data_IF_936853725512
#
_entry.id   IF_936853725512
#
_cell.length_a   1.000
_cell.length_b   1.000
_cell.length_c   1.000
_cell.angle_alpha   90.00
_cell.angle_beta   90.00
_cell.angle_gamma   90.00
#
_symmetry.space_group_name_H-M   'P 1'
#
loop_
_entity.id
_entity.type
_entity.pdbx_description
1 polymer ?
#
# COMPACT_ATOMS: atom_id res chain seq x y z
N UNK A 1 18.96 16.63 18.39
CA UNK A 1 19.53 15.11 18.37
C UNK A 1 17.58 14.78 17.85
N UNK A 2 17.61 14.41 16.60
CA UNK A 2 16.39 14.48 15.57
C UNK A 2 15.77 13.31 15.43
N UNK A 3 14.22 13.83 15.88
CA UNK A 3 13.21 12.77 15.99
C UNK A 3 13.34 11.75 15.41
N UNK A 4 13.79 11.74 14.33
CA UNK A 4 13.65 11.00 13.06
C UNK A 4 14.99 9.80 13.25
N UNK A 5 15.79 10.28 13.81
CA UNK A 5 16.88 8.94 14.03
C UNK A 5 16.11 7.68 15.01
N UNK A 6 15.86 8.81 15.94
CA UNK A 6 14.97 7.65 17.30
C UNK A 6 13.76 7.39 16.37
N UNK A 7 12.79 7.04 15.78
CA UNK A 7 11.84 6.94 14.81
C UNK A 7 12.68 5.54 14.08
N UNK A 8 13.75 5.86 13.28
CA UNK A 8 14.59 5.01 12.19
C UNK A 8 15.02 4.08 13.49
N UNK A 9 15.35 3.72 14.18
CA UNK A 9 15.95 3.00 15.40
C UNK A 9 14.98 1.93 15.84
N UNK A 10 13.97 2.96 16.42
CA UNK A 10 12.65 1.87 16.54
C UNK A 10 12.23 1.45 15.55
N UNK A 11 11.80 2.23 14.23
CA UNK A 11 11.57 1.05 13.10
C UNK A 11 11.88 -0.29 13.06
N UNK A 12 13.65 -0.31 13.18
CA UNK A 12 14.30 -1.81 12.71
C UNK A 12 13.97 -2.46 14.35
N UNK A 13 14.12 -2.12 15.38
CA UNK A 13 14.21 -2.48 16.69
C UNK A 13 12.45 -3.49 16.95
N UNK A 14 11.65 -2.70 16.23
CA UNK A 14 9.90 -3.25 16.52
C UNK A 14 9.71 -4.24 15.87
N UNK A 15 9.22 -4.78 16.65
CA UNK A 15 8.59 -6.49 16.11
C UNK A 15 6.85 -6.37 15.65
N UNK A 16 6.33 -5.67 16.72
CA UNK A 16 4.88 -5.15 15.72
C UNK A 16 4.86 -4.78 14.51
N UNK A 17 4.09 -5.67 14.01
CA UNK A 17 3.73 -5.16 12.25
C UNK A 17 3.15 -4.08 12.61
N UNK A 18 1.92 -4.01 13.12
CA UNK A 18 1.23 -2.23 13.39
C UNK A 18 2.31 -0.91 13.76
N UNK A 19 2.32 -1.57 14.66
CA UNK A 19 3.44 -0.52 15.00
C UNK A 19 4.55 -0.10 14.30
N UNK A 20 5.26 -1.00 13.77
CA UNK A 20 6.38 -0.62 12.45
C UNK A 20 5.62 0.05 11.77
N UNK A 21 4.78 -0.47 11.30
CA UNK A 21 3.80 0.06 10.03
C UNK A 21 3.81 1.52 9.93
N UNK A 22 2.87 1.87 11.29
CA UNK A 22 2.85 3.56 11.91
C UNK A 22 4.18 4.44 11.97
N UNK A 23 5.28 3.85 12.52
CA UNK A 23 6.86 4.10 12.47
C UNK A 23 6.86 4.57 11.19
N UNK A 24 6.92 3.71 10.32
CA UNK A 24 7.18 3.50 8.88
C UNK A 24 6.21 4.88 7.88
N UNK A 25 4.96 5.11 8.17
CA UNK A 25 4.18 6.14 7.38
C UNK A 25 4.63 7.30 7.87
N UNK A 26 5.11 7.42 9.78
CA UNK A 26 5.44 8.83 10.09
C UNK A 26 6.41 9.20 9.61
N UNK A 27 7.54 8.47 8.77
CA UNK A 27 8.60 9.02 8.29
C UNK A 27 8.58 8.89 7.19
N UNK A 28 7.93 8.42 6.74
CA UNK A 28 7.09 8.81 4.94
C UNK A 28 6.70 9.99 4.62
N UNK A 29 5.81 10.43 5.89
CA UNK A 29 5.25 11.78 5.42
C UNK A 29 6.28 12.54 6.03
N UNK A 30 7.68 12.64 6.79
CA UNK A 30 8.73 13.15 7.07
C UNK A 30 9.50 12.91 6.28
N UNK A 31 9.32 12.75 4.86
CA UNK A 31 10.79 11.96 3.70
C UNK A 31 11.86 12.56 4.19
N UNK A 32 12.06 14.15 3.87
CA UNK A 32 12.67 14.74 3.69
C UNK A 32 13.79 14.61 5.08
N UNK A 33 13.79 14.20 5.70
CA UNK A 33 14.50 13.95 7.21
C UNK A 33 14.81 12.28 7.51
N UNK A 34 14.32 11.37 6.42
CA UNK A 34 15.57 10.28 6.45
C UNK A 34 16.32 9.86 5.02
N UNK A 35 17.04 8.81 5.33
CA UNK A 35 17.77 8.57 3.82
C UNK A 35 17.13 7.59 2.89
N UNK A 36 17.45 7.95 1.61
CA UNK A 36 17.26 6.96 0.23
C UNK A 36 17.26 5.05 0.97
N UNK A 37 18.93 5.11 1.29
CA UNK A 37 19.07 3.86 2.42
C UNK A 37 18.08 3.19 3.48
N UNK A 38 17.55 3.88 4.31
CA UNK A 38 16.75 3.80 5.23
C UNK A 38 15.19 3.48 4.49
N UNK A 39 14.78 3.96 3.26
CA UNK A 39 13.52 3.48 2.78
C UNK A 39 13.90 1.96 1.84
N UNK A 40 14.91 2.30 0.93
CA UNK A 40 15.39 0.92 0.53
C UNK A 40 15.32 -0.19 1.21
N UNK A 41 16.10 -0.24 2.62
CA UNK A 41 15.80 -0.89 3.36
C UNK A 41 14.53 -1.69 4.45
N UNK A 42 13.54 -0.79 4.26
CA UNK A 42 12.67 -0.71 4.53
C UNK A 42 11.86 -1.84 3.35
N UNK A 43 12.09 -1.08 2.37
CA UNK A 43 11.27 -2.21 1.32
C UNK A 43 11.55 -3.27 1.55
N UNK A 44 12.90 -3.90 1.19
CA UNK A 44 13.59 -4.86 1.43
C UNK A 44 13.35 -6.14 3.20
N UNK A 45 12.99 -5.35 3.93
CA UNK A 45 12.57 -5.74 5.79
C UNK A 45 10.63 -5.93 5.42
N UNK A 46 10.04 -5.70 4.49
CA UNK A 46 8.77 -5.68 4.56
C UNK A 46 8.12 -6.66 3.99
N UNK A 47 7.24 -7.33 4.42
CA UNK A 47 6.50 -8.57 3.95
C UNK A 47 4.79 -7.99 2.36
N UNK A 48 4.37 -7.17 3.85
CA UNK A 48 3.12 -7.37 3.48
C UNK A 48 3.21 -5.81 1.96
N UNK A 49 2.43 -5.78 1.43
CA UNK A 49 2.40 -4.59 0.16
C UNK A 49 2.01 -3.68 0.88
N UNK A 50 1.19 -3.16 1.18
CA UNK A 50 1.04 -1.77 1.77
C UNK A 50 2.56 -0.92 2.39
N UNK A 51 3.06 -1.82 3.41
CA UNK A 51 4.26 -1.60 4.05
C UNK A 51 5.30 -1.45 2.98
N UNK A 52 5.61 -2.34 2.06
CA UNK A 52 6.69 -2.12 1.10
C UNK A 52 5.91 -0.59 0.19
N UNK A 53 4.69 -0.43 -0.32
CA UNK A 53 4.61 0.93 -0.75
C UNK A 53 4.78 1.87 -0.69
N UNK A 54 4.49 1.91 0.95
CA UNK A 54 4.92 2.98 1.62
C UNK A 54 6.50 3.25 1.86
N UNK A 55 7.26 2.29 1.92
CA UNK A 55 8.36 2.32 2.15
C UNK A 55 8.93 3.12 0.39
N UNK A 56 8.56 2.34 -0.94
CA UNK A 56 9.02 2.67 -2.02
C UNK A 56 8.57 3.94 -2.07
N UNK A 57 7.27 4.64 -1.71
CA UNK A 57 7.00 6.39 -1.75
C UNK A 57 8.26 7.07 -1.39
N UNK A 58 8.76 6.76 0.33
CA UNK A 58 9.28 7.08 0.73
C UNK A 58 10.66 7.24 -0.06
N UNK A 59 11.60 5.76 -0.58
CA UNK A 59 12.17 5.70 -1.51
C UNK A 59 12.23 6.72 -2.45
N UNK A 60 11.18 6.71 -3.10
CA UNK A 60 11.04 7.65 -4.68
C UNK A 60 11.05 8.92 -4.34
N UNK A 61 11.47 9.77 -3.06
CA UNK A 61 11.80 10.69 -2.92
C UNK A 61 13.53 11.01 -3.27
N UNK A 62 13.80 10.21 -3.15
CA UNK A 62 15.63 10.35 -3.18
C UNK A 62 15.52 9.54 -5.06
N UNK A 63 14.83 9.19 -5.48
CA UNK A 63 15.24 8.22 -6.56
C UNK A 63 14.83 8.45 -7.88
N UNK A 64 15.34 8.14 -8.64
CA UNK A 64 15.01 8.08 -10.41
C UNK A 64 14.13 7.18 -10.62
N UNK A 65 13.31 7.18 -11.98
CA UNK A 65 12.62 6.18 -12.16
C UNK A 65 13.99 5.15 -12.33
N UNK A 66 14.56 5.02 -13.21
CA UNK A 66 15.49 3.83 -13.11
C UNK A 66 15.60 2.97 -11.93
N UNK A 67 15.67 3.59 -10.97
CA UNK A 67 16.29 3.01 -9.84
C UNK A 67 14.82 2.61 -9.01
N UNK A 68 13.75 3.22 -8.95
CA UNK A 68 12.42 2.24 -8.91
C UNK A 68 11.98 1.67 -8.82
N UNK A 69 12.09 1.29 -10.63
CA UNK A 69 11.34 0.35 -11.38
C UNK A 69 11.29 -0.60 -10.95
N UNK A 70 13.12 -1.12 -10.96
CA UNK A 70 13.10 -2.44 -9.94
C UNK A 70 11.92 -2.93 -9.08
N UNK A 71 11.97 -2.16 -8.18
CA UNK A 71 10.81 -1.83 -6.83
C UNK A 71 10.05 -2.18 -7.29
N UNK A 72 9.22 -1.01 -8.30
CA UNK A 72 7.85 -1.35 -8.68
C UNK A 72 7.58 -2.63 -9.39
N UNK A 73 8.48 -2.72 -10.34
CA UNK A 73 8.43 -4.50 -11.20
C UNK A 73 8.03 -5.49 -10.14
N UNK A 74 8.97 -5.80 -8.85
CA UNK A 74 8.64 -6.75 -7.91
C UNK A 74 7.26 -6.77 -7.35
N UNK A 75 6.93 -5.99 -6.92
CA UNK A 75 5.54 -5.12 -6.67
C UNK A 75 4.55 -5.84 -7.45
N UNK A 76 4.65 -5.29 -8.51
CA UNK A 76 3.61 -5.39 -10.08
C UNK A 76 3.42 -7.14 -10.16
N UNK A 77 4.87 -8.06 -10.14
CA UNK A 77 4.74 -9.18 -9.91
C UNK A 77 4.21 -10.03 -9.37
N UNK A 78 4.17 -9.77 -7.93
CA UNK A 78 3.62 -9.99 -6.61
C UNK A 78 2.35 -10.05 -6.74
N UNK A 79 1.98 -8.78 -7.10
CA UNK A 79 -0.08 -8.10 -7.13
C UNK A 79 -0.86 -8.95 -8.27
N UNK A 80 0.12 -9.13 -9.30
CA UNK A 80 -0.61 -9.69 -10.28
C UNK A 80 -0.78 -11.87 -9.99
N UNK A 81 -0.23 -12.14 -8.92
CA UNK A 81 -0.38 -13.45 -8.61
C UNK A 81 -1.72 -13.29 -7.35
N UNK A 82 -2.08 -12.38 -6.90
CA UNK A 82 -2.94 -12.26 -5.80
C UNK A 82 -4.53 -12.83 -6.32
N UNK A 83 -4.87 -12.66 -7.22
CA UNK A 83 -6.34 -13.17 -7.44
C UNK A 83 -6.26 -14.65 -7.89
N UNK A 84 -5.25 -15.50 -7.76
CA UNK A 84 -5.01 -16.84 -8.19
C UNK A 84 -5.15 -17.35 -6.62
N UNK A 85 -4.17 -16.74 -5.55
CA UNK A 85 -3.93 -17.43 -4.35
C UNK A 85 -4.52 -16.86 -3.50
N UNK A 86 -5.59 -15.71 -3.24
CA UNK A 86 -6.66 -14.62 -2.49
C UNK A 86 -7.48 -14.29 -3.54
N UNK A 87 -8.58 -15.29 -3.70
CA UNK A 87 -9.63 -14.53 -4.29
C UNK A 87 -10.33 -13.33 -3.54
N UNK A 88 -10.43 -12.22 -4.54
CA UNK A 88 -11.07 -11.31 -3.20
C UNK A 88 -10.77 -10.49 -2.26
N UNK A 89 -9.15 -10.31 -2.21
CA UNK A 89 -8.31 -9.95 -1.31
C UNK A 89 -8.60 -8.20 -1.33
N UNK A 90 -10.40 -7.67 -0.95
CA UNK A 90 -10.46 -6.44 -0.81
C UNK A 90 -9.30 -5.25 -0.02
N UNK A 91 -9.29 -5.57 0.75
CA UNK A 91 -8.46 -4.83 1.88
C UNK A 91 -7.01 -4.64 1.15
N UNK A 92 -6.12 -5.47 1.03
CA UNK A 92 -5.08 -5.20 0.24
C UNK A 92 -5.60 -4.07 -0.75
N UNK A 93 -6.53 -4.52 -1.92
CA UNK A 93 -6.38 -3.32 -2.75
C UNK A 93 -7.06 -2.07 -2.11
N UNK A 94 -7.93 -1.86 -1.22
CA UNK A 94 -8.52 -0.47 -0.77
C UNK A 94 -7.13 0.30 -0.02
N UNK A 95 -6.13 -0.90 0.45
CA UNK A 95 -5.11 -0.20 1.18
C UNK A 95 -3.48 0.58 0.41
N UNK A 96 -3.62 -0.72 -0.56
CA UNK A 96 -2.51 0.10 -1.68
C UNK A 96 -3.31 1.12 -2.59
N UNK A 97 -4.64 1.71 -2.58
CA UNK A 97 -5.32 2.50 -3.88
C UNK A 97 -5.32 3.59 -2.95
N UNK A 98 -5.67 3.70 -1.61
CA UNK A 98 -5.16 4.71 -0.51
C UNK A 98 -4.43 6.15 -1.19
N UNK A 99 -4.76 7.45 -1.09
CA UNK A 99 -4.69 8.51 -1.77
C UNK A 99 -3.59 8.55 -1.70
N UNK A 100 -2.35 8.33 -0.34
CA UNK A 100 -1.50 8.52 0.21
C UNK A 100 -0.27 7.50 -0.74
N UNK A 101 -0.81 6.71 -1.50
CA UNK A 101 0.12 6.05 -1.56
C UNK A 101 0.06 5.59 -3.71
N UNK A 102 -0.44 4.95 -4.15
CA UNK A 102 -0.23 4.38 -5.65
C UNK A 102 -0.99 6.10 -6.30
N UNK A 103 -2.31 6.34 -6.07
CA UNK A 103 -2.30 7.96 -6.45
C UNK A 103 -1.34 8.94 -6.34
N UNK A 104 -0.79 9.17 -5.03
CA UNK A 104 0.14 9.79 -4.78
C UNK A 104 1.35 9.81 -5.84
N UNK A 105 2.21 8.32 -5.58
CA UNK A 105 3.55 8.01 -6.35
C UNK A 105 2.75 8.71 -8.06
N UNK A 106 1.98 8.27 -8.72
CA UNK A 106 1.56 8.74 -9.93
C UNK A 106 1.50 10.08 -10.12
N UNK A 107 1.22 11.00 -9.07
CA UNK A 107 0.70 11.96 -9.48
C UNK A 107 1.74 12.87 -8.93
N UNK A 108 2.81 12.72 -8.40
CA UNK A 108 4.19 13.43 -7.94
C UNK A 108 5.26 13.01 -8.60
N UNK A 109 5.23 12.01 -9.11
CA UNK A 109 7.08 11.95 -10.24
C UNK A 109 6.01 11.25 -11.48
N UNK A 110 4.95 10.76 -11.82
CA UNK A 110 4.42 10.35 -13.22
C UNK A 110 5.29 9.92 -13.97
N UNK A 111 6.21 8.45 -13.24
CA UNK A 111 6.75 8.17 -13.66
C UNK A 111 6.25 6.43 -14.32
N UNK A 112 6.29 6.38 -15.68
CA UNK A 112 6.11 5.10 -16.38
C UNK A 112 5.65 3.82 -15.56
N UNK A 113 6.42 3.28 -15.15
CA UNK A 113 6.17 2.45 -13.78
C UNK A 113 5.47 2.39 -12.58
N UNK A 114 5.29 3.47 -11.95
CA UNK A 114 4.32 3.60 -11.27
C UNK A 114 3.05 3.82 -11.99
N UNK A 115 2.73 4.27 -12.94
CA UNK A 115 1.34 4.62 -13.79
C UNK A 115 0.83 2.87 -14.28
N UNK A 116 1.93 2.04 -15.07
CA UNK A 116 1.77 0.27 -15.28
C UNK A 116 1.57 -0.39 -14.02
N UNK A 117 2.06 0.34 -12.87
CA UNK A 117 1.23 -0.45 -11.46
C UNK A 117 -0.04 -0.22 -10.86
N UNK A 118 0.16 1.02 -11.34
CA UNK A 118 -1.71 1.82 -10.78
C UNK A 118 -2.50 0.76 -11.64
N UNK A 119 -2.46 0.79 -12.94
CA UNK A 119 -3.29 0.19 -14.04
C UNK A 119 -2.72 -1.15 -13.77
N UNK A 120 -2.46 -1.85 -13.34
CA UNK A 120 -2.40 -3.51 -12.98
C UNK A 120 -3.42 -3.34 -11.64
N UNK A 121 -3.16 -3.21 -11.20
CA UNK A 121 -3.97 -2.69 -9.59
C UNK A 121 -5.61 -2.05 -9.48
N UNK A 122 -6.17 -1.50 -10.64
CA UNK A 122 -7.08 -1.22 -10.81
C UNK A 122 -7.89 -1.81 -11.52
N UNK A 123 -6.98 -2.17 -12.58
CA UNK A 123 -7.53 -3.66 -13.32
C UNK A 123 -8.45 -4.55 -12.66
N UNK A 124 -7.14 -5.62 -11.50
CA UNK A 124 -7.50 -6.27 -10.76
C UNK A 124 -8.30 -6.01 -9.73
N UNK A 125 -8.88 -4.87 -9.24
CA UNK A 125 -9.54 -4.23 -8.43
C UNK A 125 -11.12 -4.10 -9.06
N UNK A 126 -11.15 -3.90 -10.23
CA UNK A 126 -12.34 -3.39 -11.27
C UNK A 126 -12.78 -5.06 -11.33
N UNK A 127 -12.15 -5.80 -11.28
CA UNK A 127 -12.27 -7.76 -12.12
C UNK A 127 -13.42 -8.40 -10.93
N UNK A 128 -12.97 -7.22 -9.45
CA UNK A 128 -13.78 -7.69 -8.43
C UNK A 128 -15.51 -7.82 -8.43
N UNK A 129 -15.88 -8.52 -7.59
CA UNK A 129 -17.64 -8.32 -7.69
C UNK A 129 -17.70 -6.94 -6.57
N UNK A 130 -18.39 -6.05 -7.43
CA UNK A 130 -18.78 -4.59 -6.11
C UNK A 130 -18.92 -4.68 -4.80
N UNK A 131 -19.34 -5.82 -4.75
CA UNK A 131 -19.51 -5.89 -2.83
C UNK A 131 -18.25 -6.01 -2.17
N UNK A 132 -17.22 -6.40 -2.75
CA UNK A 132 -16.05 -6.19 -2.26
C UNK A 132 -15.57 -4.93 -2.81
N UNK A 133 -16.06 -4.06 -3.05
CA UNK A 133 -15.65 -2.85 -3.57
C UNK A 133 -16.25 -1.44 -2.33
N UNK A 134 -15.14 0.14 -2.47
CA UNK A 134 -15.46 1.08 -1.65
C UNK A 134 -15.92 0.82 -0.71
N UNK A 135 -15.55 -0.25 0.23
CA UNK A 135 -15.37 -0.24 1.57
C UNK A 135 -14.93 1.19 2.70
N UNK A 136 -13.69 1.66 2.74
CA UNK A 136 -13.29 1.88 3.07
C UNK A 136 -12.00 3.14 2.49
N UNK A 137 -11.24 4.03 2.70
CA UNK A 137 -10.30 4.34 1.66
C UNK A 137 -9.37 5.27 3.15
N UNK A 138 -8.24 5.63 2.74
CA UNK A 138 -7.10 6.50 3.51
C UNK A 138 -7.15 7.66 2.93
N UNK A 139 -7.22 8.73 3.04
CA UNK A 139 -6.84 10.30 2.22
C UNK A 139 -5.47 10.62 2.12
N UNK A 140 -4.79 11.92 1.43
CA UNK A 140 -3.59 12.17 1.42
C UNK A 140 -2.88 12.44 2.48
N UNK A 141 -3.21 12.58 3.74
CA UNK A 141 -2.38 12.37 5.38
C UNK A 141 -2.77 10.70 5.65
N UNK A 142 -2.94 9.73 5.24
CA UNK A 142 -3.00 8.78 5.30
C UNK A 142 -4.17 8.44 6.69
N UNK A 143 -5.23 9.03 6.75
CA UNK A 143 -5.96 9.15 7.95
C UNK A 143 -7.03 8.39 7.07
N UNK A 144 -7.49 7.47 8.01
CA UNK A 144 -8.64 6.18 7.45
C UNK A 144 -9.66 6.85 7.22
N UNK A 145 -11.05 6.91 6.41
CA UNK A 145 -11.82 6.93 6.40
C UNK A 145 -13.23 5.84 5.95
N UNK A 146 -14.44 6.06 6.45
CA UNK A 146 -15.45 4.58 5.82
C UNK A 146 -16.11 5.12 5.10
N UNK A 147 -16.34 4.38 3.96
CA UNK A 147 -17.15 4.50 2.66
C UNK A 147 -18.13 3.99 2.86
N UNK A 148 -18.42 2.44 3.41
CA UNK A 148 -20.00 2.20 3.62
C UNK A 148 -19.92 1.17 5.04
N UNK A 149 -20.93 1.27 5.42
CA UNK A 149 -20.93 0.35 6.86
C UNK A 149 -20.90 -0.63 7.49
N UNK A 150 -19.85 -1.00 7.92
CA UNK A 150 -19.14 -2.21 8.01
C UNK A 150 -20.14 -3.82 8.38
N UNK A 151 -21.58 -3.20 8.73
CA UNK A 151 -22.25 -4.22 8.93
C UNK A 151 -22.77 -4.82 7.71
N UNK A 152 -23.34 -3.67 6.68
CA UNK A 152 -23.97 -3.84 5.51
C UNK A 152 -23.10 -4.54 4.47
N UNK A 153 -21.84 -3.88 4.57
CA UNK A 153 -20.42 -4.55 3.96
C UNK A 153 -20.68 -6.82 4.41
N UNK A 154 -20.89 -6.36 5.71
CA UNK A 154 -20.50 -8.05 5.92
C UNK A 154 -21.52 -8.84 5.83
N UNK A 155 -22.37 -8.42 5.89
CA UNK A 155 -23.70 -8.92 5.25
C UNK A 155 -23.92 -9.36 4.07
N UNK A 156 -23.54 -8.11 2.83
CA UNK A 156 -23.55 -8.53 1.51
C UNK A 156 -22.42 -9.28 0.90
N UNK A 157 -21.29 -9.32 1.85
CA UNK A 157 -19.86 -10.59 1.83
C UNK A 157 -20.59 -11.97 1.86
N UNK A 158 -21.42 -12.11 2.99
CA UNK A 158 -21.37 -13.53 3.78
C UNK A 158 -22.67 -14.09 2.64
N UNK A 159 -23.73 -12.86 2.28
CA UNK A 159 -24.49 -13.56 1.32
C UNK A 159 -24.36 -13.54 -0.51
N UNK A 160 -23.23 -13.16 -0.60
CA UNK A 160 -22.38 -13.24 -2.31
C UNK A 160 -21.51 -14.70 -1.80
N UNK A 161 -20.69 -14.97 -0.33
CA UNK A 161 -20.55 -16.33 -0.59
C UNK A 161 -20.85 -17.54 -0.62
N UNK A 162 -22.42 -17.34 0.30
CA UNK A 162 -23.78 -18.44 0.37
C UNK A 162 -24.34 -18.45 -1.00
N UNK A 163 -24.19 -17.74 -1.80
CA UNK A 163 -25.04 -18.11 -3.42
C UNK A 163 -23.69 -18.93 -4.06
N UNK A 164 -22.63 -18.38 -4.09
CA UNK A 164 -21.76 -18.82 -4.92
C UNK A 164 -21.42 -20.70 -4.59
N UNK A 165 -21.52 -20.71 -3.51
CA UNK A 165 -21.92 -22.35 -2.85
C UNK A 165 -22.80 -23.19 -3.10
N UNK A 166 -23.85 -22.79 -3.21
CA UNK A 166 -25.63 -23.31 -3.79
C UNK A 166 -25.27 -23.78 -5.12
#
# INVERSE_FOLDING_TARGET
>A
MTMVEDLIEQYFSQKDVTQRHQILKEITFKCEHASKEFFENAFKKERKLEEKLTALRGFAYYASEQEVEPYANKLRESILKIPKTTPYAYNLYEDIRAAYLLPYLVKTYNYPCFIELRNQVEKQYEDMPDVFKNIYSYDENGQFYQIRDPREVKRAIDEFLRQKRS
#
